data_IF_455751376060
#
_entry.id   IF_455751376060
#
_cell.length_a   1.000
_cell.length_b   1.000
_cell.length_c   1.000
_cell.angle_alpha   90.00
_cell.angle_beta   90.00
_cell.angle_gamma   90.00
#
_symmetry.space_group_name_H-M   'P 1'
#
loop_
_entity.id
_entity.type
_entity.pdbx_description
1 polymer ?
#
# COMPACT_ATOMS: atom_id res chain seq x y z
N UNK A 1 13.18 -19.32 -21.50
CA UNK A 1 11.97 -19.26 -20.43
C UNK A 1 11.00 -18.39 -21.58
N UNK A 2 9.44 -18.22 -21.58
CA UNK A 2 8.39 -17.47 -22.12
C UNK A 2 8.91 -16.24 -20.79
N UNK A 3 9.63 -14.84 -21.71
CA UNK A 3 9.42 -13.54 -21.32
C UNK A 3 7.99 -13.20 -20.12
N UNK A 4 8.27 -12.65 -19.12
CA UNK A 4 7.26 -12.34 -18.09
C UNK A 4 6.71 -11.21 -18.99
N UNK A 5 4.92 -11.54 -19.04
CA UNK A 5 4.12 -10.22 -19.30
C UNK A 5 4.43 -8.91 -18.14
N UNK A 6 4.04 -7.68 -18.20
CA UNK A 6 3.92 -7.07 -17.15
C UNK A 6 2.68 -6.61 -16.33
N UNK A 7 2.67 -6.69 -15.50
CA UNK A 7 2.04 -6.70 -14.81
C UNK A 7 1.08 -5.35 -13.84
N UNK A 8 0.40 -4.09 -14.52
CA UNK A 8 0.35 -3.16 -13.78
C UNK A 8 -0.92 -3.23 -13.18
N UNK A 9 -1.46 -5.25 -12.26
CA UNK A 9 -2.46 -5.29 -11.32
C UNK A 9 -2.31 -4.15 -10.32
N UNK A 10 -3.37 -3.33 -9.76
CA UNK A 10 -3.19 -2.49 -7.96
C UNK A 10 -3.29 -3.61 -6.80
N UNK A 11 -3.40 -4.86 -7.18
CA UNK A 11 -3.20 -5.94 -5.97
C UNK A 11 -5.15 -6.80 -5.82
N UNK A 12 -4.09 -8.05 -6.04
CA UNK A 12 -2.59 -8.38 -5.86
C UNK A 12 -2.01 -7.99 -7.24
N UNK A 13 -0.52 -7.51 -6.67
CA UNK A 13 0.12 -6.97 -7.48
C UNK A 13 1.75 -7.62 -8.06
N UNK A 14 2.49 -7.33 -8.91
CA UNK A 14 3.44 -7.59 -9.65
C UNK A 14 4.01 -7.64 -8.53
N UNK A 15 5.44 -9.10 -8.04
CA UNK A 15 6.21 -9.36 -7.08
C UNK A 15 7.46 -9.50 -8.06
N UNK A 16 9.02 -8.59 -7.96
CA UNK A 16 10.08 -9.01 -7.93
C UNK A 16 10.50 -10.26 -8.78
N UNK A 17 10.98 -10.48 -9.79
CA UNK A 17 11.20 -11.58 -10.46
C UNK A 17 12.48 -12.62 -9.38
N UNK A 18 13.35 -11.97 -9.13
CA UNK A 18 14.27 -12.46 -8.18
C UNK A 18 13.74 -13.04 -6.70
N UNK A 19 12.11 -12.31 -5.84
CA UNK A 19 12.05 -13.07 -5.34
C UNK A 19 10.91 -14.17 -5.84
N UNK A 20 10.61 -14.21 -6.57
CA UNK A 20 9.57 -15.43 -7.34
C UNK A 20 10.59 -16.45 -7.56
N UNK A 21 11.86 -16.22 -8.13
CA UNK A 21 12.85 -17.57 -8.50
C UNK A 21 13.13 -18.29 -7.04
N UNK A 22 13.22 -17.41 -6.36
CA UNK A 22 13.73 -17.51 -4.96
C UNK A 22 13.19 -18.49 -4.51
N UNK A 23 12.13 -18.30 -4.23
CA UNK A 23 10.89 -18.70 -3.50
C UNK A 23 10.48 -20.04 -4.22
N UNK A 24 10.72 -19.88 -5.18
CA UNK A 24 10.21 -21.28 -6.87
C UNK A 24 11.73 -22.61 -6.08
N UNK A 25 12.44 -22.16 -6.23
CA UNK A 25 13.87 -22.96 -6.09
C UNK A 25 13.89 -23.63 -4.42
N UNK A 26 13.28 -22.18 -3.11
CA UNK A 26 13.08 -22.83 -2.33
C UNK A 26 11.87 -23.89 -1.56
N UNK A 27 11.29 -23.73 -2.80
CA UNK A 27 9.67 -23.87 -2.51
C UNK A 27 9.61 -25.60 -1.72
N UNK A 28 10.48 -26.38 -2.23
CA UNK A 28 10.36 -27.91 -1.34
C UNK A 28 11.56 -28.21 -0.90
N UNK A 29 12.32 -27.80 -0.83
CA UNK A 29 13.68 -27.96 0.25
C UNK A 29 14.52 -26.20 0.74
N UNK A 30 13.74 -26.07 1.77
CA UNK A 30 14.40 -24.64 2.39
C UNK A 30 15.40 -24.64 2.69
N UNK A 31 16.87 -23.97 1.71
CA UNK A 31 18.29 -24.12 2.48
C UNK A 31 18.79 -25.95 2.78
N UNK A 32 18.62 -26.48 2.30
CA UNK A 32 18.79 -28.02 2.56
C UNK A 32 17.95 -28.75 3.98
N UNK A 33 16.85 -28.31 4.07
CA UNK A 33 16.49 -28.77 5.33
C UNK A 33 15.34 -30.02 4.68
N UNK A 34 14.90 -29.66 3.33
CA UNK A 34 14.29 -31.34 2.87
C UNK A 34 12.87 -31.05 3.28
N UNK A 35 12.32 -29.84 3.91
CA UNK A 35 10.96 -29.10 4.21
C UNK A 35 11.17 -27.57 3.74
N UNK A 36 9.57 -27.43 3.08
CA UNK A 36 9.11 -25.65 2.37
C UNK A 36 8.75 -25.10 3.68
N UNK A 37 8.87 -23.82 3.82
CA UNK A 37 8.56 -22.58 4.61
C UNK A 37 6.98 -22.91 5.25
N UNK A 38 6.42 -23.16 4.02
CA UNK A 38 4.94 -23.34 4.43
C UNK A 38 4.60 -24.41 5.54
N UNK A 39 5.34 -25.60 5.24
CA UNK A 39 5.77 -26.94 6.47
C UNK A 39 5.86 -26.82 7.81
N UNK A 40 7.21 -25.36 7.77
CA UNK A 40 7.55 -25.30 9.14
C UNK A 40 6.39 -24.67 10.08
N UNK A 41 6.91 -25.16 11.52
CA UNK A 41 6.50 -24.51 12.34
C UNK A 41 7.04 -23.33 12.55
N UNK A 42 6.03 -22.64 12.95
CA UNK A 42 6.14 -21.06 13.34
C UNK A 42 6.79 -20.66 14.60
N UNK A 43 6.79 -22.01 15.46
CA UNK A 43 7.57 -22.17 16.58
C UNK A 43 9.40 -22.37 16.42
N UNK A 44 9.26 -23.31 15.24
CA UNK A 44 10.87 -23.33 15.47
C UNK A 44 11.67 -22.37 15.26
N UNK A 45 13.12 -22.58 15.12
CA UNK A 45 14.38 -21.70 15.26
C UNK A 45 14.77 -21.41 13.94
N UNK A 46 14.47 -22.23 12.82
CA UNK A 46 14.48 -21.61 11.34
C UNK A 46 13.11 -20.16 11.19
N UNK A 47 12.09 -20.61 11.59
CA UNK A 47 10.91 -19.99 11.05
C UNK A 47 11.08 -18.60 11.84
N UNK A 48 11.16 -18.58 13.07
CA UNK A 48 12.12 -17.12 13.76
C UNK A 48 12.95 -16.32 13.30
N UNK A 49 13.60 -17.50 13.44
CA UNK A 49 14.98 -16.20 12.09
C UNK A 49 14.40 -15.96 10.74
N UNK A 50 13.78 -16.24 10.21
CA UNK A 50 13.17 -15.72 8.92
C UNK A 50 12.11 -15.06 9.48
N UNK A 51 11.30 -14.66 10.52
CA UNK A 51 10.21 -13.59 10.80
C UNK A 51 11.00 -12.61 11.25
N UNK A 52 12.74 -12.61 12.10
CA UNK A 52 13.28 -11.58 13.03
C UNK A 52 13.92 -11.01 11.73
N UNK A 53 14.50 -11.53 10.78
CA UNK A 53 15.22 -10.98 9.72
C UNK A 53 13.98 -10.12 9.33
N UNK A 54 13.27 -10.57 8.46
CA UNK A 54 12.04 -9.91 8.29
C UNK A 54 11.75 -8.52 8.40
N UNK A 55 11.64 -8.48 10.03
CA UNK A 55 11.43 -7.26 10.63
C UNK A 55 12.34 -6.81 10.90
N UNK A 56 13.40 -6.97 10.92
CA UNK A 56 14.95 -6.12 10.73
C UNK A 56 15.28 -5.38 9.39
N UNK A 57 14.88 -5.92 8.41
CA UNK A 57 15.16 -5.57 7.16
C UNK A 57 13.72 -4.33 7.09
N UNK A 58 13.03 -4.58 7.70
CA UNK A 58 11.56 -3.81 7.26
C UNK A 58 12.16 -2.41 8.14
N UNK A 59 12.41 -2.66 9.66
CA UNK A 59 13.36 -1.35 10.09
C UNK A 59 14.29 -0.75 9.56
N UNK A 60 15.22 -1.57 9.04
CA UNK A 60 16.33 -0.88 8.33
C UNK A 60 15.82 0.19 7.29
N UNK A 61 14.77 -0.71 6.48
CA UNK A 61 14.23 0.47 5.32
C UNK A 61 13.82 1.62 5.51
N UNK A 62 12.84 1.47 6.79
CA UNK A 62 12.36 2.64 7.05
C UNK A 62 12.90 3.44 8.41
N UNK A 63 14.03 3.17 8.61
CA UNK A 63 14.33 3.48 10.36
C UNK A 63 13.44 3.70 11.03
N UNK A 64 12.85 2.65 11.36
CA UNK A 64 11.63 2.57 12.26
C UNK A 64 11.98 2.43 13.69
N UNK A 65 12.05 3.94 14.75
CA UNK A 65 12.52 3.57 15.84
C UNK A 65 12.21 2.87 16.84
N UNK A 66 13.63 2.51 17.98
CA UNK A 66 12.58 1.56 18.64
C UNK A 66 11.69 1.51 19.88
N UNK A 67 11.12 2.48 19.98
CA UNK A 67 9.83 2.85 20.46
C UNK A 67 8.14 2.54 19.54
N UNK A 68 8.73 1.84 18.81
CA UNK A 68 7.77 1.48 17.62
C UNK A 68 7.85 -0.46 17.46
N UNK A 69 6.52 -0.83 17.88
CA UNK A 69 6.37 -2.54 17.66
C UNK A 69 6.08 -2.53 15.77
N UNK A 70 6.57 -3.43 15.66
CA UNK A 70 6.06 -3.78 14.31
C UNK A 70 5.33 -5.20 14.08
N UNK A 71 4.15 -5.60 13.64
CA UNK A 71 3.34 -6.60 13.65
C UNK A 71 3.11 -7.37 12.31
N UNK A 72 3.24 -8.19 12.38
CA UNK A 72 2.93 -9.02 10.98
C UNK A 72 1.58 -9.38 11.00
N UNK A 73 0.08 -9.61 11.14
CA UNK A 73 -0.69 -9.64 11.01
C UNK A 73 -1.98 -10.45 9.62
N UNK A 74 -2.80 -11.10 10.06
CA UNK A 74 -3.83 -11.58 8.53
C UNK A 74 -4.67 -10.30 8.50
N UNK A 75 -5.77 -10.77 7.57
CA UNK A 75 -7.12 -9.89 7.12
C UNK A 75 -6.86 -8.83 6.43
N UNK A 76 -5.46 -8.54 6.16
CA UNK A 76 -5.44 -7.67 5.28
C UNK A 76 -5.72 -5.92 5.50
N UNK A 77 -5.50 -4.82 4.90
CA UNK A 77 -5.51 -3.64 5.33
C UNK A 77 -7.32 -3.48 6.05
N UNK A 78 -7.99 -4.06 5.08
CA UNK A 78 -9.50 -4.48 5.38
C UNK A 78 -10.07 -4.71 6.58
N UNK A 79 -9.11 -5.42 7.22
CA UNK A 79 -9.57 -5.97 8.57
C UNK A 79 -8.88 -4.70 9.50
N UNK A 80 -7.61 -3.83 9.35
CA UNK A 80 -7.20 -2.53 10.17
C UNK A 80 -8.04 -1.76 10.22
N UNK A 81 -9.39 -1.64 9.28
CA UNK A 81 -10.51 -0.28 9.48
C UNK A 81 -11.34 -0.74 10.78
N UNK A 82 -11.34 -2.04 11.29
CA UNK A 82 -12.18 -2.35 12.32
C UNK A 82 -11.33 -2.73 13.77
N UNK A 83 -9.57 -3.01 13.50
CA UNK A 83 -8.87 -3.15 14.59
C UNK A 83 -8.55 -1.75 15.04
N UNK A 84 -8.41 -0.62 14.50
CA UNK A 84 -7.72 0.26 14.47
C UNK A 84 -8.64 0.87 15.67
N UNK A 85 -9.86 1.20 14.87
CA UNK A 85 -10.40 1.42 16.03
C UNK A 85 -11.02 0.74 17.58
N UNK A 86 -11.01 -0.66 17.44
CA UNK A 86 -10.74 -1.53 18.36
C UNK A 86 -9.78 -1.39 19.15
N UNK A 87 -8.79 -0.41 18.95
CA UNK A 87 -7.58 -0.63 20.04
C UNK A 87 -7.12 1.08 19.68
N UNK A 88 -7.61 1.84 19.36
CA UNK A 88 -7.26 3.25 19.50
C UNK A 88 -8.51 4.00 20.00
N UNK A 89 -9.69 3.91 19.58
CA UNK A 89 -10.90 4.85 20.26
C UNK A 89 -11.52 4.29 21.12
N UNK A 90 -11.69 5.25 22.33
CA UNK A 90 -12.12 4.60 23.09
C UNK A 90 -13.55 4.79 23.22
N UNK A 91 -14.39 4.31 24.14
CA UNK A 91 -16.10 3.93 24.27
C UNK A 91 -16.57 5.49 24.63
N UNK A 92 -17.44 5.91 23.53
CA UNK A 92 -17.75 7.21 23.50
C UNK A 92 -16.80 8.60 23.03
N UNK A 93 -15.32 7.96 22.41
CA UNK A 93 -14.10 8.99 21.82
C UNK A 93 -14.67 9.18 20.55
N UNK A 94 -14.02 10.21 19.98
CA UNK A 94 -14.18 11.12 18.95
C UNK A 94 -12.68 10.58 18.02
N UNK A 95 -12.79 10.01 16.58
CA UNK A 95 -11.46 10.03 15.77
C UNK A 95 -11.89 11.07 15.09
N UNK A 96 -10.86 11.52 14.50
CA UNK A 96 -10.63 12.45 12.75
C UNK A 96 -10.48 11.69 11.41
N UNK A 97 -11.29 11.67 10.70
CA UNK A 97 -10.75 11.35 9.32
C UNK A 97 -10.66 11.86 8.09
N UNK A 98 -9.85 11.65 7.37
CA UNK A 98 -10.14 12.52 5.68
C UNK A 98 -10.45 11.37 5.20
N UNK A 99 -11.50 12.46 4.22
CA UNK A 99 -12.15 11.16 2.86
C UNK A 99 -11.68 11.93 1.53
N UNK A 100 -10.64 10.89 0.82
CA UNK A 100 -9.72 11.06 0.01
C UNK A 100 -10.25 10.35 -1.39
N UNK A 101 -11.34 9.33 -0.56
CA UNK A 101 -11.13 8.74 -1.78
C UNK A 101 -12.51 7.10 -1.45
N UNK A 102 -12.21 5.73 -1.70
CA UNK A 102 -12.88 4.60 -1.91
C UNK A 102 -12.54 3.97 -0.98
N UNK A 103 -10.90 4.01 -0.08
CA UNK A 103 -10.47 3.56 0.96
C UNK A 103 -10.73 4.12 2.29
N UNK A 104 -10.53 5.38 2.10
CA UNK A 104 -10.85 6.51 3.42
C UNK A 104 -11.90 6.45 3.78
N UNK A 105 -13.14 6.30 2.61
CA UNK A 105 -14.74 6.04 2.94
C UNK A 105 -14.88 4.30 3.31
N UNK A 106 -14.19 3.53 3.08
CA UNK A 106 -14.42 2.49 3.62
C UNK A 106 -13.92 2.32 5.18
N UNK A 107 -12.47 2.79 5.54
CA UNK A 107 -12.55 2.95 6.28
C UNK A 107 -13.28 3.87 7.87
N UNK A 108 -13.74 5.00 7.40
CA UNK A 108 -14.89 5.89 7.87
C UNK A 108 -16.40 4.80 8.59
N UNK A 109 -16.59 4.24 7.26
CA UNK A 109 -17.34 3.60 7.22
C UNK A 109 -17.56 2.65 8.57
N UNK A 110 -16.73 1.85 8.66
CA UNK A 110 -16.32 0.60 9.89
C UNK A 110 -15.90 1.75 10.85
N UNK A 111 -15.39 2.48 10.84
CA UNK A 111 -14.99 3.09 12.19
C UNK A 111 -16.35 3.63 12.92
N UNK A 112 -17.16 4.26 12.08
CA UNK A 112 -18.56 4.66 12.78
C UNK A 112 -19.28 3.79 13.65
N UNK A 113 -18.69 2.37 13.26
CA UNK A 113 -19.61 0.88 14.63
C UNK A 113 -19.34 0.89 15.52
N UNK A 114 -17.83 1.56 15.56
CA UNK A 114 -17.52 1.70 17.11
C UNK A 114 -17.00 2.84 17.78
N UNK A 115 -17.78 3.86 17.10
CA UNK A 115 -17.20 5.52 17.67
C UNK A 115 -17.87 6.82 17.17
N UNK A 116 -17.74 7.89 17.58
CA UNK A 116 -17.72 9.05 17.17
C UNK A 116 -16.86 9.01 16.03
N UNK A 117 -17.45 9.47 14.75
CA UNK A 117 -16.06 9.98 13.88
C UNK A 117 -16.92 11.44 13.09
N UNK A 118 -15.53 12.27 12.91
CA UNK A 118 -15.56 13.45 12.52
C UNK A 118 -14.70 13.29 11.22
N UNK A 119 -14.98 13.95 10.31
CA UNK A 119 -14.85 13.88 8.81
C UNK A 119 -13.70 15.42 8.19
N UNK A 120 -12.54 15.40 9.23
CA UNK A 120 -12.08 16.37 9.04
C UNK A 120 -11.80 16.98 7.77
N UNK A 121 -11.91 16.83 6.75
CA UNK A 121 -11.31 17.19 5.56
C UNK A 121 -12.12 16.16 4.84
N UNK A 122 -12.82 16.49 3.65
CA UNK A 122 -13.49 15.46 2.44
C UNK A 122 -12.79 16.49 0.94
N UNK A 123 -12.27 15.49 0.20
CA UNK A 123 -12.12 16.14 -1.28
C UNK A 123 -13.09 15.44 -2.22
N UNK A 124 -14.33 14.97 -1.68
CA UNK A 124 -15.92 15.34 -2.32
C UNK A 124 -15.59 17.29 -3.46
N UNK A 125 -15.61 17.84 -2.48
CA UNK A 125 -15.64 19.67 -3.18
C UNK A 125 -15.24 19.29 -4.20
N UNK A 126 -14.04 18.83 -4.36
CA UNK A 126 -12.68 18.91 -5.36
C UNK A 126 -13.41 17.43 -6.88
N UNK A 127 -14.58 16.97 -6.39
CA UNK A 127 -14.60 15.61 -7.23
C UNK A 127 -13.51 15.16 -7.00
N UNK A 128 -12.78 14.49 -5.74
CA UNK A 128 -11.59 13.85 -5.80
C UNK A 128 -10.30 13.69 -6.31
N UNK A 129 -10.41 14.67 -7.32
CA UNK A 129 -9.22 15.11 -8.13
C UNK A 129 -8.20 16.31 -7.22
N UNK A 130 -8.44 16.39 -6.11
CA UNK A 130 -7.57 17.01 -5.39
C UNK A 130 -7.61 17.42 -4.14
N UNK A 131 -6.45 17.18 -3.10
CA UNK A 131 -6.45 17.18 -1.91
C UNK A 131 -6.76 18.36 -0.85
N UNK A 132 -7.30 18.58 0.02
CA UNK A 132 -7.96 19.81 0.67
C UNK A 132 -6.68 19.79 1.32
N UNK A 133 -6.43 21.60 1.33
CA UNK A 133 -5.14 21.88 2.12
C UNK A 133 -5.45 21.80 3.51
N UNK A 134 -4.32 21.50 4.37
CA UNK A 134 -4.68 21.42 5.89
C UNK A 134 -5.29 22.49 6.64
N UNK A 135 -5.13 23.91 5.97
CA UNK A 135 -5.38 25.00 6.79
C UNK A 135 -7.65 24.57 6.12
N UNK A 136 -7.83 23.68 5.58
CA UNK A 136 -9.06 23.40 5.69
C UNK A 136 -9.93 22.48 6.75
N UNK A 137 -8.93 22.20 7.34
CA UNK A 137 -9.34 20.64 8.07
C UNK A 137 -10.50 21.09 9.25
N UNK A 138 -11.17 20.78 9.44
CA UNK A 138 -12.17 21.08 11.30
C UNK A 138 -11.67 19.76 12.02
N UNK A 139 -10.76 20.22 13.41
CA UNK A 139 -9.65 18.90 13.91
C UNK A 139 -10.76 19.08 15.00
N UNK A 140 -10.97 17.30 15.88
CA UNK A 140 -12.01 17.33 16.98
C UNK A 140 -10.72 17.90 18.30
N UNK A 141 -10.94 18.77 18.68
CA UNK A 141 -10.14 18.80 20.03
C UNK A 141 -9.87 18.28 21.21
N UNK A 142 -10.39 16.58 20.79
CA UNK A 142 -9.85 15.76 21.48
C UNK A 142 -10.17 14.22 20.83
N UNK A 143 -9.66 14.26 19.78
CA UNK A 143 -9.12 12.91 18.95
C UNK A 143 -8.44 12.27 19.16
N UNK A 144 -9.27 10.64 19.12
CA UNK A 144 -8.01 9.90 19.55
C UNK A 144 -6.98 9.60 18.87
N UNK A 145 -7.20 9.50 17.93
CA UNK A 145 -6.58 9.78 16.51
C UNK A 145 -6.70 10.35 15.14
N UNK A 146 -5.78 10.98 13.85
CA UNK A 146 -6.80 11.14 12.67
C UNK A 146 -6.02 9.71 12.18
N UNK A 147 -7.09 9.63 11.26
CA UNK A 147 -6.80 8.81 9.85
C UNK A 147 -6.82 8.83 8.68
N UNK A 148 -6.25 8.99 7.82
CA UNK A 148 -6.05 9.19 6.11
C UNK A 148 -5.74 8.06 5.31
N UNK A 149 -5.49 8.25 4.51
CA UNK A 149 -4.92 7.19 3.04
C UNK A 149 -3.83 8.29 2.65
N UNK A 150 -2.77 7.54 2.64
CA UNK A 150 -1.34 8.50 1.92
C UNK A 150 -1.75 8.20 0.62
N UNK A 151 -2.35 7.11 -0.18
CA UNK A 151 -2.24 7.07 -1.69
C UNK A 151 -4.14 6.15 -1.86
N UNK A 152 -5.00 6.86 -2.47
CA UNK A 152 -5.58 6.36 -3.01
C UNK A 152 -5.56 5.55 -3.91
N UNK A 153 -5.57 4.47 -4.26
CA UNK A 153 -5.00 2.91 -5.29
C UNK A 153 -6.49 3.52 -6.50
N UNK A 154 -7.25 3.59 -5.85
CA UNK A 154 -8.45 3.27 -7.39
C UNK A 154 -8.39 5.02 -7.61
N UNK A 155 -8.60 6.02 -7.04
CA UNK A 155 -8.62 7.42 -7.50
C UNK A 155 -7.43 7.95 -8.50
N UNK A 156 -6.07 7.44 -7.66
CA UNK A 156 -4.72 8.31 -7.66
C UNK A 156 -4.46 8.98 -7.05
N UNK A 157 -5.07 9.69 -6.15
CA UNK A 157 -4.89 10.70 -5.14
C UNK A 157 -3.32 9.88 -3.77
N UNK A 158 -2.61 11.20 -4.22
CA UNK A 158 -1.53 10.66 -3.23
C UNK A 158 -1.47 12.06 -2.59
N UNK A 159 -1.08 12.03 -0.95
CA UNK A 159 -0.73 12.86 0.01
C UNK A 159 0.78 12.97 -0.26
N UNK A 160 1.59 14.46 -0.97
CA UNK A 160 2.89 14.76 -0.98
C UNK A 160 3.45 15.38 0.42
N UNK A 161 2.88 15.48 0.91
CA UNK A 161 2.97 15.72 2.65
C UNK A 161 2.68 14.90 3.71
N UNK A 162 3.69 15.13 5.18
CA UNK A 162 2.37 14.29 5.85
C UNK A 162 1.43 15.10 6.97
N UNK A 163 0.81 15.08 7.34
CA UNK A 163 -0.42 15.96 8.33
C UNK A 163 0.44 16.22 9.37
N UNK A 164 0.46 17.47 10.19
CA UNK A 164 1.01 17.96 11.27
C UNK A 164 -0.54 18.15 12.34
N UNK A 165 -0.19 17.45 13.14
CA UNK A 165 -1.46 17.10 14.14
C UNK A 165 -0.80 17.88 15.87
N UNK A 166 0.24 17.90 15.84
CA UNK A 166 0.62 18.07 17.52
C UNK A 166 0.71 16.59 18.30
N UNK A 167 0.01 16.49 18.97
CA UNK A 167 0.06 15.36 20.13
C UNK A 167 -0.90 14.20 19.66
N UNK A 168 -1.84 15.02 18.68
CA UNK A 168 -3.04 14.22 18.21
C UNK A 168 -2.44 12.96 16.87
N UNK A 169 -2.83 11.31 17.73
CA UNK A 169 -2.20 10.32 16.59
C UNK A 169 -2.49 10.05 15.20
N UNK A 170 -1.68 10.49 14.61
CA UNK A 170 -1.35 10.46 13.29
C UNK A 170 -1.45 8.84 12.84
N UNK A 171 -2.70 8.25 12.13
CA UNK A 171 -3.09 6.85 11.61
C UNK A 171 -3.01 6.83 10.56
N UNK A 172 -2.62 6.13 9.23
CA UNK A 172 -2.56 6.04 7.64
C UNK A 172 -2.10 4.81 7.26
N UNK A 173 -3.50 4.22 6.33
CA UNK A 173 -3.60 3.30 5.29
C UNK A 173 -2.33 3.86 4.09
N UNK A 174 -1.09 2.70 3.96
CA UNK A 174 0.18 3.15 3.22
C UNK A 174 0.29 1.83 2.05
N UNK A 175 -0.85 0.86 2.06
CA UNK A 175 -0.69 -0.17 1.49
C UNK A 175 -0.32 -0.13 -0.22
N UNK A 176 -0.65 1.02 -0.75
CA UNK A 176 -0.17 1.21 -1.99
C UNK A 176 1.17 2.28 -2.18
N UNK A 177 1.53 2.51 -0.78
CA UNK A 177 3.17 3.32 -1.33
C UNK A 177 3.93 3.21 -0.03
N UNK A 178 3.98 2.55 1.05
CA UNK A 178 4.75 2.07 1.61
C UNK A 178 5.94 1.68 0.73
N UNK A 179 7.14 1.82 1.38
CA UNK A 179 8.64 1.35 0.85
C UNK A 179 8.74 2.15 -0.54
N UNK A 180 8.18 3.19 -1.30
CA UNK A 180 8.06 3.45 -2.34
C UNK A 180 9.17 4.76 -2.30
N UNK A 181 9.35 5.17 -1.07
CA UNK A 181 10.43 6.41 -0.87
C UNK A 181 10.75 6.54 0.30
N UNK A 182 11.38 7.49 0.92
CA UNK A 182 11.62 7.52 2.68
C UNK A 182 10.92 8.40 3.38
N UNK A 183 10.56 7.74 4.16
CA UNK A 183 9.39 7.83 5.12
C UNK A 183 10.16 8.61 6.76
N UNK A 184 9.60 9.66 7.42
CA UNK A 184 9.76 9.86 8.70
C UNK A 184 8.96 8.95 9.44
N UNK A 185 8.99 7.77 10.20
CA UNK A 185 8.03 6.90 10.88
C UNK A 185 7.14 7.73 12.15
N UNK A 186 8.48 8.56 12.87
CA UNK A 186 8.20 9.07 14.33
C UNK A 186 7.20 10.14 13.94
N UNK A 187 6.57 10.60 12.89
CA UNK A 187 5.42 11.32 12.75
C UNK A 187 4.32 10.68 12.68
N UNK A 188 4.49 9.28 13.10
CA UNK A 188 2.86 8.58 13.16
C UNK A 188 2.74 8.02 14.51
N UNK A 189 1.77 7.64 14.49
CA UNK A 189 1.25 6.60 15.82
C UNK A 189 1.15 5.62 15.24
N UNK A 190 0.51 5.29 14.26
CA UNK A 190 0.20 3.84 13.34
C UNK A 190 0.49 4.17 11.89
N UNK A 191 1.03 3.49 11.28
CA UNK A 191 0.91 3.33 10.05
C UNK A 191 0.30 1.63 9.66
N UNK A 192 -0.52 1.43 8.44
CA UNK A 192 -0.59 -0.59 7.94
C UNK A 192 -0.48 -0.48 6.53
N UNK A 193 0.21 -1.62 6.32
CA UNK A 193 0.12 -1.82 4.90
C UNK A 193 -0.43 -3.06 4.67
N UNK A 194 -1.53 -3.48 3.90
CA UNK A 194 -1.90 -5.24 3.01
C UNK A 194 -0.32 -4.81 2.03
N UNK A 195 0.02 -6.18 2.17
CA UNK A 195 1.39 -6.93 1.52
C UNK A 195 1.08 -6.57 -0.14
N UNK A 196 0.14 -7.17 -0.50
CA UNK A 196 -0.61 -7.70 -1.35
C UNK A 196 -0.02 -6.66 -3.28
N UNK A 197 0.15 -5.47 -2.43
CA UNK A 197 0.09 -4.29 -3.38
C UNK A 197 2.14 -3.78 -3.72
N UNK A 198 2.37 -3.56 -2.39
CA UNK A 198 3.79 -2.78 -2.65
C UNK A 198 5.07 -4.23 -1.58
N UNK A 199 4.63 -5.02 -1.16
CA UNK A 199 5.54 -5.39 0.22
C UNK A 199 5.47 -6.87 0.03
N UNK A 200 4.38 -7.58 -0.76
CA UNK A 200 4.21 -8.92 -0.71
C UNK A 200 3.71 -9.52 -1.07
N UNK A 201 2.95 -10.77 -1.17
CA UNK A 201 1.37 -11.40 -1.61
C UNK A 201 0.48 -11.38 -0.69
N UNK A 202 -1.08 -11.33 -0.82
CA UNK A 202 -2.03 -11.36 -0.59
C UNK A 202 -2.20 -12.35 0.90
N UNK A 203 -2.39 -11.73 1.98
CA UNK A 203 -2.94 -12.83 3.40
C UNK A 203 -1.85 -12.27 4.76
N UNK A 204 -0.90 -10.74 4.53
CA UNK A 204 -0.66 -10.41 5.26
C UNK A 204 -1.03 -8.66 5.17
N UNK A 205 -0.79 -8.30 6.15
CA UNK A 205 -0.65 -6.81 6.56
C UNK A 205 0.59 -6.39 7.51
N UNK A 206 1.22 -5.45 7.55
CA UNK A 206 2.31 -5.14 8.00
C UNK A 206 1.28 -3.89 9.39
N UNK A 207 1.67 -4.19 10.47
CA UNK A 207 1.41 -2.47 11.41
C UNK A 207 2.67 -2.42 12.30
N UNK A 208 2.93 -1.44 11.70
CA UNK A 208 3.95 -0.30 12.71
C UNK A 208 3.31 0.43 13.63
N UNK A 209 3.17 0.20 14.69
CA UNK A 209 2.48 1.23 16.28
C UNK A 209 3.29 1.29 17.02
N UNK A 210 3.91 2.74 17.20
CA UNK A 210 4.12 3.27 18.90
C UNK A 210 3.98 2.53 19.83
N UNK A 211 4.61 2.35 20.73
CA UNK A 211 4.55 1.46 21.91
C UNK A 211 3.62 2.38 22.84
N UNK A 212 3.24 3.72 23.17
CA UNK A 212 2.48 4.37 23.95
C UNK A 212 0.85 4.11 23.54
N UNK A 213 0.99 3.89 22.48
CA UNK A 213 -0.51 3.50 21.60
C UNK A 213 -1.09 1.88 22.29
N UNK A 214 -0.16 1.20 22.66
CA UNK A 214 -0.49 -0.40 22.96
C UNK A 214 -1.45 -0.41 24.58
N UNK A 215 -2.05 -1.53 24.16
CA UNK A 215 -2.71 -1.39 25.59
C UNK A 215 -4.08 -0.79 26.13
N UNK A 216 -4.34 0.09 24.80
CA UNK A 216 -5.36 0.93 24.57
C UNK A 216 -6.78 0.31 24.32
N UNK A 217 -6.85 -0.74 23.90
CA UNK A 217 -7.96 -1.60 23.56
C UNK A 217 -9.39 -1.79 24.49
N UNK A 218 -10.22 -1.78 23.39
CA UNK A 218 -11.45 -2.06 24.46
C UNK A 218 -11.82 -3.39 25.05
N UNK A 219 -12.53 -3.36 26.14
CA UNK A 219 -13.07 -4.98 26.83
C UNK A 219 -13.43 -5.83 26.16
N UNK A 220 -14.19 -4.90 24.58
CA UNK A 220 -14.89 -6.08 23.75
C UNK A 220 -14.04 -6.82 22.76
N UNK A 221 -12.39 -5.99 22.80
CA UNK A 221 -11.73 -6.45 21.58
C UNK A 221 -11.44 -7.68 21.86
N UNK A 222 -12.04 -8.64 20.55
CA UNK A 222 -11.22 -10.09 20.75
C UNK A 222 -9.85 -10.15 20.87
N UNK A 223 -9.48 -11.40 21.34
CA UNK A 223 -8.15 -11.43 21.80
C UNK A 223 -7.01 -11.51 20.27
N UNK A 224 -7.53 -11.63 19.22
CA UNK A 224 -6.41 -11.54 17.95
C UNK A 224 -6.37 -10.73 17.39
N UNK A 225 -7.41 -9.51 17.81
CA UNK A 225 -7.55 -7.96 17.09
C UNK A 225 -6.72 -7.22 18.35
N UNK A 226 -6.13 -7.62 19.29
CA UNK A 226 -5.94 -7.07 20.40
C UNK A 226 -4.12 -6.19 19.93
N UNK A 227 -3.86 -5.44 19.54
CA UNK A 227 -2.13 -4.86 19.15
C UNK A 227 -0.98 -5.53 20.20
N UNK A 228 -1.65 -5.23 21.46
CA UNK A 228 -0.73 -5.68 22.71
C UNK A 228 -0.60 -6.85 22.81
N UNK A 229 -1.39 -8.14 22.80
CA UNK A 229 -1.33 -9.40 22.73
C UNK A 229 -0.50 -9.57 21.20
N UNK A 230 -0.89 -9.20 20.13
CA UNK A 230 0.07 -9.27 18.93
C UNK A 230 1.79 -8.88 19.05
N UNK A 231 2.00 -8.05 19.59
CA UNK A 231 3.15 -7.48 20.18
C UNK A 231 3.64 -8.23 21.01
N UNK A 232 3.49 -8.72 21.87
CA UNK A 232 3.41 -9.24 23.42
C UNK A 232 4.26 -10.78 23.23
N UNK A 233 3.57 -11.41 21.98
CA UNK A 233 3.67 -12.62 21.26
C UNK A 233 4.43 -12.61 19.74
N UNK A 234 4.86 -11.20 19.01
CA UNK A 234 6.40 -11.64 18.22
C UNK A 234 4.60 -11.85 16.86
N UNK A 235 3.71 -11.34 17.57
CA UNK A 235 2.78 -11.38 16.21
C UNK A 235 2.08 -13.05 16.14
N UNK A 236 2.78 -14.05 16.81
CA UNK A 236 2.86 -15.36 16.88
C UNK A 236 1.65 -15.70 17.56
N UNK A 237 0.64 -15.02 18.37
CA UNK A 237 -0.30 -15.75 19.47
C UNK A 237 -0.64 -17.33 19.01
N UNK A 238 -1.17 -17.32 17.47
CA UNK A 238 -1.28 -18.19 17.03
C UNK A 238 -0.33 -18.19 15.16
N UNK A 239 -0.51 -19.84 14.98
CA UNK A 239 0.11 -19.29 13.31
C UNK A 239 -0.11 -18.52 12.48
N UNK A 240 0.76 -17.51 12.09
CA UNK A 240 0.63 -16.78 11.10
C UNK A 240 0.77 -17.23 10.04
N UNK A 241 0.64 -15.88 8.78
CA UNK A 241 0.53 -16.62 7.82
C UNK A 241 2.16 -16.54 6.83
N UNK A 242 2.35 -17.88 7.55
CA UNK A 242 3.99 -17.93 7.54
C UNK A 242 4.95 -18.02 6.05
N UNK A 243 3.86 -18.52 4.71
CA UNK A 243 4.24 -18.40 3.89
C UNK A 243 4.46 -16.66 3.12
N UNK A 244 3.32 -15.80 3.65
CA UNK A 244 2.90 -14.98 3.25
C UNK A 244 4.14 -13.78 3.66
N UNK A 245 4.21 -13.98 4.68
CA UNK A 245 5.79 -13.64 5.96
C UNK A 245 7.21 -13.66 5.25
N UNK A 246 7.41 -15.15 5.18
CA UNK A 246 8.50 -15.40 4.21
C UNK A 246 8.95 -14.24 3.00
N UNK A 247 7.32 -14.27 1.79
CA UNK A 247 7.68 -13.86 1.06
C UNK A 247 7.72 -12.13 1.20
N UNK A 248 7.33 -11.25 2.20
CA UNK A 248 7.53 -9.97 2.18
C UNK A 248 8.47 -10.01 2.62
N UNK A 249 9.15 -10.94 3.60
CA UNK A 249 10.77 -10.70 3.87
C UNK A 249 11.63 -10.64 2.63
N UNK A 250 11.37 -11.43 1.84
CA UNK A 250 12.33 -11.72 0.32
C UNK A 250 11.97 -10.40 -0.31
N UNK A 251 10.82 -9.53 -0.13
CA UNK A 251 10.93 -8.38 -0.83
C UNK A 251 11.54 -7.30 -0.13
N UNK A 252 12.03 -7.01 0.97
CA UNK A 252 12.30 -6.51 1.51
C UNK A 252 14.09 -6.37 1.38
N UNK A 253 14.38 -7.48 1.87
CA UNK A 253 15.79 -8.11 1.23
C UNK A 253 16.15 -7.83 -0.15
N UNK A 254 15.52 -7.61 -0.98
CA UNK A 254 15.52 -7.73 -2.68
C UNK A 254 15.87 -5.99 -2.02
N UNK A 255 14.70 -5.28 -1.79
CA UNK A 255 14.69 -4.00 -1.73
C UNK A 255 15.83 -3.03 -0.74
N UNK A 256 16.68 -3.84 0.01
CA UNK A 256 18.16 -3.08 0.48
C UNK A 256 19.30 -3.80 -0.70
N UNK A 257 18.87 -4.71 -1.45
CA UNK A 257 19.53 -4.95 -2.35
C UNK A 257 19.53 -4.02 -3.74
N UNK A 258 18.73 -3.60 -4.04
CA UNK A 258 18.25 -2.42 -4.92
C UNK A 258 18.77 -0.85 -4.60
N UNK A 259 19.45 -0.90 -3.05
CA UNK A 259 19.69 -0.03 -2.04
C UNK A 259 18.66 1.20 -1.41
N UNK A 260 17.79 0.26 -0.80
CA UNK A 260 16.64 0.71 -0.18
C UNK A 260 15.95 1.57 -0.86
N UNK A 261 15.21 2.74 0.14
CA UNK A 261 14.20 3.29 -0.11
C UNK A 261 14.41 4.62 -0.82
N UNK A 262 15.57 5.35 -0.85
CA UNK A 262 16.15 6.26 -1.56
C UNK A 262 16.31 5.72 -2.91
N UNK A 263 16.76 4.75 -3.39
CA UNK A 263 16.90 4.01 -4.72
C UNK A 263 15.21 3.73 -5.81
N UNK A 264 15.02 3.42 -4.45
CA UNK A 264 13.30 3.39 -5.28
C UNK A 264 12.84 4.56 -5.27
N UNK A 265 12.77 5.48 -4.33
CA UNK A 265 12.41 6.99 -4.65
C UNK A 265 12.81 7.47 -5.91
N UNK A 266 14.16 6.99 -5.96
CA UNK A 266 14.46 7.89 -7.44
C UNK A 266 13.83 6.98 -9.13
N UNK A 267 13.89 5.54 -8.62
CA UNK A 267 13.47 4.60 -9.97
C UNK A 267 11.69 5.04 -9.87
N UNK A 268 11.15 5.32 -9.27
CA UNK A 268 9.55 5.95 -8.83
C UNK A 268 9.08 6.89 -9.52
N UNK A 269 9.95 7.97 -9.17
CA UNK A 269 9.87 8.98 -9.89
C UNK A 269 10.36 9.37 -11.41
N UNK A 270 11.42 8.32 -11.79
CA UNK A 270 11.40 8.16 -13.40
C UNK A 270 10.28 7.57 -14.11
N UNK A 271 9.77 6.35 -13.21
CA UNK A 271 8.70 6.01 -14.19
C UNK A 271 7.17 6.62 -14.04
N UNK A 272 7.27 7.57 -12.83
CA UNK A 272 5.86 8.48 -13.20
C UNK A 272 5.80 9.57 -13.84
N UNK A 273 7.14 10.14 -14.10
CA UNK A 273 7.87 11.43 -14.80
C UNK A 273 7.36 10.58 -16.13
N UNK A 274 7.72 9.44 -16.62
CA UNK A 274 7.43 8.93 -17.87
C UNK A 274 6.06 9.02 -18.35
N UNK A 275 5.72 8.22 -17.17
CA UNK A 275 3.78 8.39 -17.74
C UNK A 275 3.24 9.25 -17.66
N UNK A 276 3.43 10.02 -16.81
CA UNK A 276 2.55 11.31 -16.79
C UNK A 276 3.28 12.43 -17.94
N UNK A 277 4.75 12.50 -18.04
CA UNK A 277 4.84 13.15 -19.34
C UNK A 277 3.86 13.13 -20.76
N UNK A 278 3.85 11.54 -21.03
CA UNK A 278 2.82 11.33 -22.05
C UNK A 278 1.43 11.86 -21.75
N UNK A 279 0.42 11.60 -20.82
CA UNK A 279 -0.53 11.95 -20.40
C UNK A 279 -0.61 13.27 -21.02
N UNK A 280 -0.01 14.17 -19.88
CA UNK A 280 0.09 15.59 -19.89
C UNK A 280 0.70 16.27 -21.49
N UNK A 281 1.48 15.40 -22.28
CA UNK A 281 2.02 15.40 -23.47
C UNK A 281 0.66 15.29 -24.78
N UNK A 282 -0.27 14.99 -24.41
CA UNK A 282 -1.52 14.37 -25.38
C UNK A 282 -2.76 15.01 -25.43
N UNK A 283 -3.36 15.43 -26.36
CA UNK A 283 -5.04 15.50 -26.30
C UNK A 283 -5.64 14.27 -26.40
N UNK A 284 -4.88 13.10 -26.58
CA UNK A 284 -5.79 11.91 -26.45
C UNK A 284 -6.16 11.33 -25.32
N UNK A 285 -4.97 11.47 -24.20
CA UNK A 285 -5.02 11.24 -22.72
C UNK A 285 -5.39 12.09 -22.33
N UNK A 286 -5.59 11.54 -20.99
CA UNK A 286 -6.17 12.98 -20.01
C UNK A 286 -6.14 12.07 -18.53
N UNK A 287 -5.70 12.80 -17.69
CA UNK A 287 -5.97 12.43 -16.01
C UNK A 287 -6.43 13.94 -15.27
N UNK A 288 -7.38 13.92 -14.75
CA UNK A 288 -8.05 15.06 -14.26
C UNK A 288 -7.55 15.07 -12.75
N UNK A 289 -6.69 14.58 -12.22
CA UNK A 289 -6.42 15.20 -10.82
C UNK A 289 -5.11 16.05 -10.92
N UNK A 290 -5.06 17.19 -10.15
CA UNK A 290 -4.07 17.87 -9.41
C UNK A 290 -2.56 17.55 -9.11
N UNK A 291 -1.87 18.27 -10.19
CA UNK A 291 -0.77 17.31 -10.10
C UNK A 291 0.32 17.60 -8.87
N UNK A 292 -0.19 18.17 -7.75
CA UNK A 292 0.68 17.81 -6.47
C UNK A 292 -0.13 16.91 -5.69
N UNK A 293 -1.29 16.06 -6.37
CA UNK A 293 -1.73 15.26 -6.10
C UNK A 293 -2.09 13.99 -6.35
N UNK A 294 -1.19 13.99 -7.34
CA UNK A 294 -0.94 12.88 -8.57
C UNK A 294 -0.09 11.50 -7.48
N UNK A 295 -0.73 10.64 -7.78
CA UNK A 295 -0.16 9.11 -7.49
C UNK A 295 0.93 8.78 -8.16
N UNK A 296 1.95 8.38 -7.52
CA UNK A 296 3.47 8.38 -8.03
C UNK A 296 3.33 6.12 -8.34
N UNK A 297 2.54 5.67 -7.47
CA UNK A 297 1.98 4.69 -7.51
C UNK A 297 1.01 3.79 -8.28
N UNK A 298 -0.43 4.26 -8.26
CA UNK A 298 -1.43 4.10 -9.52
C UNK A 298 -2.03 5.46 -10.33
N UNK A 299 -1.71 5.47 -11.72
CA UNK A 299 -2.08 6.25 -12.67
C UNK A 299 -3.07 5.83 -13.24
N UNK A 300 -4.61 6.47 -12.62
CA UNK A 300 -5.08 6.19 -14.01
C UNK A 300 -5.57 7.24 -14.95
N UNK A 301 -5.43 6.72 -15.97
CA UNK A 301 -6.02 7.84 -17.07
C UNK A 301 -6.80 7.08 -18.24
N UNK A 302 -7.41 8.68 -19.08
CA UNK A 302 -8.69 8.27 -19.98
C UNK A 302 -8.47 8.16 -21.59
N UNK A 303 -8.82 7.67 -22.04
CA UNK A 303 -9.00 8.21 -23.65
C UNK A 303 -9.89 9.24 -23.96
N UNK A 304 -9.77 10.13 -24.66
CA UNK A 304 -10.66 11.05 -25.30
C UNK A 304 -11.82 10.45 -25.84
N UNK A 305 -12.15 9.28 -26.75
CA UNK A 305 -13.23 8.22 -26.96
C UNK A 305 -12.81 7.17 -26.02
N UNK A 306 -13.97 6.82 -25.02
CA UNK A 306 -13.85 6.09 -24.45
C UNK A 306 -14.63 4.86 -25.25
N UNK A 307 -14.80 4.69 -26.52
CA UNK A 307 -15.46 3.36 -26.84
C UNK A 307 -14.46 2.86 -27.54
N UNK A 308 -12.81 3.51 -27.78
CA UNK A 308 -11.81 2.85 -27.92
C UNK A 308 -10.99 2.02 -26.62
N UNK A 309 -11.55 2.09 -25.76
CA UNK A 309 -11.03 1.72 -24.01
C UNK A 309 -10.92 -0.12 -24.48
N UNK A 310 -11.76 -0.75 -24.60
CA UNK A 310 -11.84 -2.17 -25.20
C UNK A 310 -10.68 -2.22 -25.92
N UNK A 311 -10.68 -1.99 -27.41
CA UNK A 311 -9.85 -1.91 -28.38
C UNK A 311 -8.11 -1.25 -27.93
N UNK A 312 -8.03 -0.30 -27.01
CA UNK A 312 -6.88 0.16 -26.09
C UNK A 312 -6.40 -1.47 -25.46
N UNK A 313 -7.61 -1.67 -24.51
CA UNK A 313 -7.49 -2.32 -23.46
C UNK A 313 -6.89 -4.14 -24.33
N UNK A 314 -7.39 -4.69 -25.11
CA UNK A 314 -6.94 -5.47 -25.95
C UNK A 314 -5.49 -6.11 -26.60
N UNK A 315 -5.48 -4.65 -27.59
CA UNK A 315 -3.64 -4.40 -27.91
C UNK A 315 -2.61 -4.02 -27.07
N UNK A 316 -3.08 -3.80 -25.38
CA UNK A 316 -2.14 -3.74 -24.81
C UNK A 316 -2.10 -5.36 -24.79
N UNK A 317 -3.08 -5.95 -23.76
CA UNK A 317 -3.03 -7.41 -23.86
C UNK A 317 -2.07 -8.49 -24.91
N UNK A 318 -2.03 -8.57 -26.21
CA UNK A 318 -1.78 -8.89 -27.19
C UNK A 318 -0.17 -7.99 -26.96
N UNK A 319 0.07 -7.62 -26.58
CA UNK A 319 1.27 -7.19 -26.16
C UNK A 319 2.45 -7.51 -24.85
N UNK A 320 1.20 -8.15 -23.88
CA UNK A 320 2.01 -8.22 -22.99
C UNK A 320 2.06 -7.26 -21.80
N UNK A 321 1.45 -6.13 -22.11
CA UNK A 321 0.77 -5.22 -20.57
C UNK A 321 -0.44 -5.13 -20.39
N UNK A 322 -0.35 -6.07 -19.54
CA UNK A 322 -1.01 -6.76 -18.50
C UNK A 322 -2.00 -5.76 -17.45
N UNK A 323 -3.62 -6.28 -17.25
CA UNK A 323 -4.14 -5.46 -16.21
C UNK A 323 -4.27 -3.80 -16.12
N UNK A 324 -4.29 -3.49 -17.31
CA UNK A 324 -4.48 -1.77 -17.34
C UNK A 324 -5.88 -1.60 -16.93
N UNK A 325 -7.19 -2.38 -16.75
CA UNK A 325 -8.28 -1.51 -17.13
C UNK A 325 -8.84 -0.94 -15.26
N UNK A 326 -9.11 0.01 -15.61
CA UNK A 326 -9.86 1.04 -14.56
C UNK A 326 -10.83 0.26 -13.62
N UNK A 327 -10.55 0.80 -12.58
CA UNK A 327 -11.82 -0.09 -11.79
C UNK A 327 -12.94 0.61 -12.02
N UNK A 328 -13.76 -0.35 -11.88
CA UNK A 328 -15.00 -0.21 -12.34
C UNK A 328 -16.30 1.27 -11.59
N UNK A 329 -15.97 1.34 -10.76
CA UNK A 329 -16.37 3.15 -10.07
C UNK A 329 -15.75 4.28 -10.90
N UNK A 330 -14.63 4.25 -11.61
CA UNK A 330 -13.70 5.01 -12.29
C UNK A 330 -13.92 5.26 -13.57
N UNK A 331 -14.11 4.20 -14.20
CA UNK A 331 -13.93 3.80 -15.74
C UNK A 331 -12.12 3.88 -16.48
N UNK A 332 -11.72 4.06 -17.67
CA UNK A 332 -10.65 4.49 -18.14
C UNK A 332 -9.59 3.00 -17.56
N UNK A 333 -8.24 3.24 -18.15
CA UNK A 333 -7.62 2.54 -17.77
C UNK A 333 -6.33 3.08 -16.27
N UNK A 334 -5.64 2.49 -15.51
CA UNK A 334 -4.94 2.27 -14.75
C UNK A 334 -3.92 1.62 -14.58
N UNK A 335 -2.22 2.11 -14.58
CA UNK A 335 -1.17 1.32 -14.77
C UNK A 335 -0.91 1.72 -12.59
N UNK A 336 -0.67 0.75 -12.28
CA UNK A 336 -0.16 0.55 -11.23
C UNK A 336 1.34 0.15 -11.66
N UNK A 337 2.07 0.88 -10.79
CA UNK A 337 3.64 0.96 -11.88
C UNK A 337 4.33 0.84 -9.96
N UNK A 338 4.13 -0.15 -9.26
CA UNK A 338 4.59 -0.19 -7.88
C UNK A 338 6.15 -0.58 -7.82
N UNK A 339 6.71 -0.77 -6.83
CA UNK A 339 8.28 -1.09 -6.75
C UNK A 339 8.74 -2.14 -7.36
N UNK A 340 7.83 -3.38 -8.02
CA UNK A 340 8.32 -4.49 -8.31
C UNK A 340 8.12 -4.29 -9.99
N UNK A 341 7.44 -2.99 -10.63
CA UNK A 341 7.94 -2.88 -11.76
C UNK A 341 8.23 -1.61 -12.45
N UNK A 342 9.29 -2.37 -13.02
CA UNK A 342 10.75 -1.62 -13.66
C UNK A 342 10.10 -0.96 -14.46
N UNK A 343 11.14 0.15 -14.68
CA UNK A 343 11.16 1.20 -15.77
C UNK A 343 10.97 0.81 -17.18
N UNK A 344 11.43 -0.53 -17.65
CA UNK A 344 11.12 -0.85 -19.04
C UNK A 344 9.48 -1.56 -19.05
N UNK A 345 9.13 -1.71 -17.91
CA UNK A 345 7.59 -2.05 -18.07
C UNK A 345 6.49 -0.99 -18.58
N UNK A 346 7.33 0.28 -17.58
CA UNK A 346 6.76 2.05 -18.06
C UNK A 346 7.06 2.13 -19.85
N UNK A 347 8.57 2.12 -20.20
CA UNK A 347 8.79 2.13 -21.55
C UNK A 347 7.51 2.28 -22.54
N UNK A 348 7.73 0.40 -22.24
CA UNK A 348 6.92 -0.65 -23.35
C UNK A 348 5.22 0.11 -23.02
N UNK A 349 4.76 0.03 -22.01
CA UNK A 349 3.28 0.89 -21.92
C UNK A 349 3.19 2.35 -22.73
N UNK A 350 4.49 3.27 -22.40
CA UNK A 350 4.29 4.77 -23.26
C UNK A 350 4.56 4.39 -24.47
N UNK A 351 5.13 3.51 -25.22
CA UNK A 351 5.50 3.29 -26.46
C UNK A 351 4.04 2.83 -27.46
N UNK A 352 3.45 1.62 -26.61
CA UNK A 352 2.21 1.55 -27.14
C UNK A 352 1.25 2.76 -27.12
N UNK A 353 1.56 3.29 -26.06
CA UNK A 353 0.65 4.79 -25.83
C UNK A 353 0.49 5.17 -27.06
N UNK A 354 2.04 5.77 -27.31
CA UNK A 354 2.26 6.85 -28.56
C UNK A 354 1.72 6.10 -30.21
N UNK A 355 2.09 4.66 -29.74
CA UNK A 355 1.38 4.00 -31.36
C UNK A 355 -0.11 3.93 -31.35
N UNK A 356 -1.06 4.17 -30.12
CA UNK A 356 -2.02 3.96 -30.31
C UNK A 356 -3.06 5.14 -30.48
N UNK A 357 -2.83 6.26 -29.94
CA UNK A 357 -2.86 7.50 -30.44
C UNK A 357 -2.16 8.00 -31.61
N UNK A 358 -1.17 7.51 -32.46
CA UNK A 358 -1.04 7.75 -33.84
C UNK A 358 -1.98 6.88 -34.64
N UNK A 359 -2.51 5.95 -34.34
CA UNK A 359 -3.32 5.23 -34.97
C UNK A 359 -5.08 5.52 -35.13
N UNK A 360 -5.24 5.93 -33.43
CA UNK A 360 -6.45 6.71 -33.34
C UNK A 360 -6.87 7.96 -32.92
N UNK A 361 -5.87 9.04 -32.74
CA UNK A 361 -6.24 9.99 -32.18
C UNK A 361 -6.10 11.22 -33.30
#
# INVERSE_FOLDING_TARGET
>A
MSKRAFNFCAGPAALPEAVLQRAQAELLDWQGRGLSVMEMSHRSEEYTAIAEKAEQDLRDLLSIPSNYKVLFLQGGASQQFAEIPLNLLPENGVADYVDTGIWSRKSIDEAKRFGHVNIAASAKPYDYFAIPGQNEWTLSDNAAYLHYASNETIGGLQFDWIPDLGDTPLVTDMSSDILSRPLDVSRFGLIYAGAQKNIGPSGLVVVIVREDLLGRARSSCPTMLDYKIAADNGSMYNTPATFSWYLSGLVFEWLKEQGGVEAMERLNRAKKDLLYGVIDASDFYSNPIASNARSWMNVPFRLADEQLDKVFLAGADERGLLNLKGHRSVGGMRASIYNAVGLDAVEALVAYMREFEKEYG
#
